data_IF_844209825038
#
_entry.id   IF_844209825038
#
_cell.length_a   1.000
_cell.length_b   1.000
_cell.length_c   1.000
_cell.angle_alpha   90.00
_cell.angle_beta   90.00
_cell.angle_gamma   90.00
#
_symmetry.space_group_name_H-M   'P 1'
#
loop_
_entity.id
_entity.type
_entity.pdbx_description
1 polymer ?
#
# COMPACT_ATOMS: atom_id res chain seq x y z
N UNK A 1 11.08 -9.29 -3.94
CA UNK A 1 10.50 -8.36 -4.81
C UNK A 1 9.30 -8.04 -4.06
N UNK A 2 8.68 -7.10 -3.64
CA UNK A 2 6.96 -6.37 -3.73
C UNK A 2 6.32 -6.45 -5.15
N UNK A 3 4.98 -7.14 -5.11
CA UNK A 3 4.48 -7.33 -5.86
C UNK A 3 4.13 -5.48 -6.26
N UNK A 4 3.78 -5.34 -7.41
CA UNK A 4 3.02 -3.54 -8.17
C UNK A 4 1.81 -4.02 -8.27
N UNK A 5 1.07 -2.91 -7.82
CA UNK A 5 -0.38 -2.96 -8.34
C UNK A 5 -0.86 -1.35 -9.06
N UNK A 6 -2.02 -1.26 -9.46
CA UNK A 6 -2.74 0.19 -9.98
C UNK A 6 -3.17 1.16 -8.75
N UNK A 7 -2.25 1.62 -8.58
CA UNK A 7 -2.53 2.73 -6.81
C UNK A 7 -1.90 3.93 -7.22
N UNK A 8 -3.17 5.17 -7.25
CA UNK A 8 -3.27 6.31 -7.25
C UNK A 8 -1.97 6.49 -5.66
N UNK A 9 -0.94 7.71 -6.20
CA UNK A 9 -0.30 7.95 -5.23
C UNK A 9 -0.79 9.63 -4.49
N UNK A 10 -1.17 9.64 -3.49
CA UNK A 10 -1.70 10.94 -2.67
C UNK A 10 -0.47 12.28 -2.71
N UNK A 11 0.52 11.79 -3.37
CA UNK A 11 1.50 12.51 -2.70
C UNK A 11 2.06 13.47 -4.30
N UNK A 12 1.96 12.12 -5.41
CA UNK A 12 2.61 12.38 -6.74
C UNK A 12 1.85 12.14 -7.89
N UNK A 13 0.56 11.74 -7.83
CA UNK A 13 -0.51 11.42 -8.72
C UNK A 13 -0.22 10.53 -9.56
N UNK A 14 0.96 9.72 -9.27
CA UNK A 14 1.58 8.31 -9.91
C UNK A 14 0.72 7.32 -9.51
N UNK A 15 0.21 6.14 -10.91
CA UNK A 15 -0.58 5.40 -10.90
C UNK A 15 -0.35 4.07 -10.75
N UNK A 16 1.26 3.83 -10.15
CA UNK A 16 1.64 2.87 -10.00
C UNK A 16 2.21 2.94 -8.56
N UNK A 17 2.06 1.71 -7.47
CA UNK A 17 2.55 1.12 -6.04
C UNK A 17 2.86 -0.19 -5.85
N UNK A 18 4.15 -0.04 -5.12
CA UNK A 18 4.01 -1.77 -4.38
C UNK A 18 3.14 -1.60 -3.33
N UNK A 19 2.43 -3.17 -3.37
CA UNK A 19 1.68 -3.19 -2.29
C UNK A 19 2.43 -4.79 -1.47
N UNK A 20 1.87 -4.65 -0.21
CA UNK A 20 2.02 -5.74 1.10
C UNK A 20 1.31 -5.38 1.87
N UNK A 21 0.72 -7.05 2.23
CA UNK A 21 -0.30 -7.12 3.26
C UNK A 21 0.53 -7.74 4.65
N UNK A 22 0.33 -7.01 5.29
CA UNK A 22 0.33 -7.04 6.91
C UNK A 22 -0.39 -7.51 7.95
N UNK A 23 -0.60 -9.10 8.19
CA UNK A 23 -1.51 -9.57 8.81
C UNK A 23 -1.25 -8.99 10.72
N UNK A 24 -1.98 -8.30 11.22
CA UNK A 24 -1.97 -7.98 12.36
C UNK A 24 -2.81 -9.55 13.13
N UNK A 25 -1.91 -9.85 14.53
CA UNK A 25 -2.40 -11.06 15.16
C UNK A 25 -3.30 -10.30 16.06
N UNK A 26 -4.07 -10.40 15.57
CA UNK A 26 -5.60 -10.64 16.01
C UNK A 26 -6.80 -11.34 15.29
N UNK A 27 -7.66 -12.31 16.23
CA UNK A 27 -8.79 -12.90 15.30
C UNK A 27 -9.89 -12.09 15.10
N UNK A 28 -9.77 -10.91 14.97
CA UNK A 28 -10.97 -9.86 14.75
C UNK A 28 -10.28 -8.54 14.06
N UNK A 29 -9.08 -8.67 13.89
CA UNK A 29 -8.79 -7.47 12.97
C UNK A 29 -8.48 -8.34 10.92
N UNK A 30 -9.06 -7.52 10.09
CA UNK A 30 -8.89 -7.46 8.88
C UNK A 30 -6.96 -6.91 8.34
N UNK A 31 -6.74 -8.17 7.60
CA UNK A 31 -5.69 -8.01 7.02
C UNK A 31 -5.46 -6.23 6.91
N UNK A 32 -3.96 -5.40 6.87
CA UNK A 32 -4.17 -4.07 6.41
C UNK A 32 -3.28 -3.96 5.17
N UNK A 33 -3.71 -3.72 4.13
CA UNK A 33 -2.56 -3.22 3.19
C UNK A 33 -2.26 -1.65 3.54
N UNK A 34 -0.42 -2.47 2.69
CA UNK A 34 0.01 -0.74 2.54
C UNK A 34 0.04 -0.72 1.15
N UNK A 35 1.06 0.24 0.82
CA UNK A 35 1.20 0.90 -0.47
C UNK A 35 2.33 1.62 -0.65
N UNK A 36 3.32 1.70 -1.42
CA UNK A 36 4.71 2.50 -1.77
C UNK A 36 4.71 2.51 -3.14
N UNK A 37 4.49 4.15 -3.22
CA UNK A 37 4.82 4.70 -4.88
C UNK A 37 6.45 4.26 -5.39
N UNK A 38 5.98 3.96 -6.58
CA UNK A 38 7.25 3.44 -7.58
C UNK A 38 8.42 4.96 -8.00
N UNK A 39 7.48 5.88 -7.67
CA UNK A 39 8.27 7.26 -8.13
C UNK A 39 8.41 7.65 -7.32
N UNK A 40 7.67 8.26 -6.28
CA UNK A 40 8.32 9.00 -4.88
C UNK A 40 8.72 8.40 -3.70
N UNK A 41 8.46 7.39 -3.58
CA UNK A 41 8.85 6.50 -2.21
C UNK A 41 7.81 6.35 -1.42
N UNK A 42 6.41 7.39 -1.53
CA UNK A 42 5.26 7.59 0.03
C UNK A 42 4.63 6.33 0.26
N UNK A 43 4.51 6.26 1.61
CA UNK A 43 3.80 4.95 1.67
C UNK A 43 2.72 5.42 2.30
N UNK A 44 1.16 4.48 2.42
CA UNK A 44 -0.07 4.78 2.60
C UNK A 44 -0.35 3.59 2.77
N UNK A 45 -2.17 3.84 3.67
CA UNK A 45 -2.91 2.22 3.45
C UNK A 45 -4.05 2.68 2.84
N UNK A 46 -4.88 1.75 2.62
CA UNK A 46 -6.23 1.79 2.22
C UNK A 46 -7.09 2.28 2.75
N UNK A 47 -6.62 2.29 3.90
CA UNK A 47 -8.11 2.59 5.00
C UNK A 47 -7.65 3.76 5.44
N UNK A 48 -7.43 4.65 4.92
CA UNK A 48 -7.01 6.05 4.97
C UNK A 48 -7.60 7.19 4.26
#
# INVERSE_FOLDING_TARGET
TLPKTKAECPKCNNHEAFYWLVQTRGADESSTQFFRCTNCGATWRENS
#
